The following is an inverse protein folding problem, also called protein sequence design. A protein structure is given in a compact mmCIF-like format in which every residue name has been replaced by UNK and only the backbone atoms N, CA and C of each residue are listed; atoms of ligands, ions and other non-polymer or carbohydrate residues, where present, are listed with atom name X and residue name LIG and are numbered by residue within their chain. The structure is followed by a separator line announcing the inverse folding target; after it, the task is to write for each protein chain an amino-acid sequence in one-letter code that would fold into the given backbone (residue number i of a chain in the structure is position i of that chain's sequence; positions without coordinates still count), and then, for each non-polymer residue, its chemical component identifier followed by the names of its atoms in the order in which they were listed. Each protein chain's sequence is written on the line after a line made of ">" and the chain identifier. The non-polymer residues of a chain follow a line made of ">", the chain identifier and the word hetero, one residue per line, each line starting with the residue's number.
data_IF_877490894085
#
_entry.id   IF_877490894085
#
_cell.length_a   1.000
_cell.length_b   1.000
_cell.length_c   1.000
_cell.angle_alpha   90.00
_cell.angle_beta   90.00
_cell.angle_gamma   90.00
#
_symmetry.space_group_name_H-M   'P 1'
#
loop_
_entity.id
_entity.type
_entity.pdbx_description
1 polymer ?
#
# COMPACT_ATOMS: atom_id res chain seq x y z
N UNK A 1 45.53 11.55 -46.35
CA UNK A 1 44.93 12.47 -46.26
C UNK A 1 43.81 12.83 -46.56
N UNK A 2 42.22 12.23 -46.52
CA UNK A 2 40.91 12.58 -46.33
C UNK A 2 40.25 11.31 -45.52
N UNK A 3 39.82 11.50 -44.95
CA UNK A 3 38.43 10.68 -43.96
C UNK A 3 37.09 11.23 -44.64
N UNK A 4 36.25 10.38 -45.21
CA UNK A 4 34.70 10.31 -45.49
C UNK A 4 34.49 9.34 -44.72
N UNK A 5 33.49 9.26 -43.42
CA UNK A 5 32.76 8.74 -43.27
C UNK A 5 31.36 9.01 -43.92
N UNK A 6 30.47 7.77 -44.42
CA UNK A 6 28.78 7.88 -44.62
C UNK A 6 28.16 6.86 -44.69
N UNK A 7 27.39 6.76 -43.82
CA UNK A 7 25.81 6.23 -43.70
C UNK A 7 25.96 5.04 -42.80
N UNK A 8 24.32 4.95 -42.29
CA UNK A 8 23.73 4.32 -40.56
C UNK A 8 22.80 3.27 -41.75
N UNK A 9 23.37 2.43 -41.02
CA UNK A 9 21.90 1.52 -41.19
C UNK A 9 21.40 1.00 -39.48
N UNK A 10 20.12 0.42 -39.95
CA UNK A 10 18.88 -0.08 -38.46
C UNK A 10 18.13 -0.76 -38.34
N UNK A 11 18.17 -1.21 -37.42
CA UNK A 11 17.42 -2.18 -36.89
C UNK A 11 18.02 -3.43 -35.94
N UNK A 12 17.89 -4.10 -34.86
CA UNK A 12 16.34 -3.96 -34.00
C UNK A 12 16.70 -5.42 -32.84
N UNK A 13 16.72 -5.84 -31.98
CA UNK A 13 16.27 -6.67 -30.56
C UNK A 13 17.03 -7.57 -30.66
N UNK A 14 17.56 -8.62 -29.46
CA UNK A 14 16.90 -9.38 -28.62
C UNK A 14 17.70 -9.93 -27.67
N UNK A 15 16.73 -9.53 -26.52
CA UNK A 15 17.11 -10.20 -24.98
C UNK A 15 17.31 -11.88 -25.06
N UNK A 16 18.41 -12.35 -23.92
CA UNK A 16 18.37 -13.17 -23.47
C UNK A 16 18.08 -13.50 -21.78
N UNK A 17 17.41 -12.80 -21.10
CA UNK A 17 17.23 -12.46 -20.06
C UNK A 17 16.84 -13.99 -19.24
N UNK A 18 17.80 -14.77 -18.85
CA UNK A 18 17.67 -16.01 -17.78
C UNK A 18 17.36 -15.64 -16.62
N UNK A 19 16.24 -15.64 -16.67
CA UNK A 19 15.43 -15.98 -14.87
C UNK A 19 15.78 -17.01 -14.72
N UNK A 20 16.68 -17.31 -13.87
CA UNK A 20 16.55 -18.49 -12.34
C UNK A 20 15.75 -18.47 -11.74
N UNK A 21 14.89 -19.21 -11.78
CA UNK A 21 14.01 -19.34 -10.32
C UNK A 21 14.88 -20.14 -9.64
N UNK A 22 15.01 -19.57 -8.06
CA UNK A 22 15.59 -20.35 -7.02
C UNK A 22 14.60 -20.45 -6.41
N UNK A 23 14.50 -22.14 -6.22
CA UNK A 23 13.49 -23.11 -5.40
C UNK A 23 14.00 -23.17 -4.16
N UNK A 24 12.81 -22.31 -3.00
CA UNK A 24 12.87 -22.00 -1.85
C UNK A 24 12.32 -22.96 -0.82
N UNK A 25 12.93 -23.99 -0.64
CA UNK A 25 12.14 -24.71 0.15
C UNK A 25 11.70 -24.50 1.65
N UNK A 26 10.56 -23.85 1.55
CA UNK A 26 9.47 -23.36 2.96
C UNK A 26 9.32 -24.71 4.04
N UNK A 27 10.43 -24.84 5.33
CA UNK A 27 9.90 -25.62 6.30
C UNK A 27 9.32 -24.49 7.30
N UNK A 28 8.12 -24.96 7.46
CA UNK A 28 7.41 -24.42 8.77
C UNK A 28 7.17 -24.80 10.04
N UNK A 29 7.45 -24.24 11.24
CA UNK A 29 7.36 -25.14 12.36
C UNK A 29 5.62 -24.46 13.14
N UNK A 30 5.53 -25.80 13.71
CA UNK A 30 4.43 -25.76 14.26
C UNK A 30 3.86 -24.67 15.40
N UNK A 31 2.88 -23.99 15.75
CA UNK A 31 2.66 -23.64 16.57
C UNK A 31 1.13 -23.52 17.42
N UNK A 32 1.39 -25.03 18.01
CA UNK A 32 0.18 -25.14 19.01
C UNK A 32 -0.78 -24.37 19.47
N UNK A 33 -1.74 -24.02 18.99
CA UNK A 33 -2.98 -23.51 19.80
C UNK A 33 -4.52 -24.48 19.07
N UNK A 34 -5.09 -24.93 19.84
CA UNK A 34 -6.05 -25.86 19.61
C UNK A 34 -7.55 -24.55 18.95
N UNK A 35 -7.78 -25.29 18.18
CA UNK A 35 -9.10 -25.18 17.32
C UNK A 35 -9.18 -26.08 16.51
N UNK A 36 -10.00 -26.72 15.89
CA UNK A 36 -10.55 -27.60 14.58
C UNK A 36 -10.39 -26.31 12.88
N UNK A 37 -9.96 -27.12 11.99
CA UNK A 37 -10.37 -27.11 10.35
C UNK A 37 -10.72 -25.92 9.88
N UNK A 38 -9.66 -25.59 9.58
CA UNK A 38 -9.88 -24.84 8.02
C UNK A 38 -8.90 -24.51 6.73
N UNK A 39 -8.77 -25.64 5.86
CA UNK A 39 -7.48 -25.53 4.77
C UNK A 39 -7.83 -23.79 4.23
N UNK A 40 -6.66 -23.06 3.90
CA UNK A 40 -6.35 -21.97 3.43
C UNK A 40 -5.21 -21.38 3.00
N UNK A 41 -5.16 -22.33 1.73
CA UNK A 41 -3.81 -22.07 1.54
C UNK A 41 -3.51 -20.70 0.70
N UNK A 42 -3.37 -19.78 1.41
CA UNK A 42 -3.00 -18.56 0.40
C UNK A 42 -1.68 -18.10 1.47
N UNK A 43 -1.11 -17.00 0.41
CA UNK A 43 0.21 -16.43 1.29
C UNK A 43 -0.04 -15.99 2.41
N UNK A 44 0.73 -16.15 3.78
CA UNK A 44 0.81 -15.36 4.92
C UNK A 44 1.27 -14.30 4.71
N UNK A 45 0.54 -13.21 5.04
CA UNK A 45 0.84 -11.67 5.62
C UNK A 45 2.10 -12.05 6.70
N UNK A 46 3.34 -11.28 6.37
CA UNK A 46 4.06 -11.46 7.42
C UNK A 46 3.29 -9.78 8.91
N UNK A 47 3.23 -10.32 10.22
CA UNK A 47 2.89 -9.67 11.12
C UNK A 47 4.15 -8.26 11.49
N UNK A 48 3.09 -7.01 11.65
CA UNK A 48 4.05 -6.04 11.75
C UNK A 48 5.06 -5.46 10.60
N UNK A 49 4.88 -5.90 9.63
CA UNK A 49 6.03 -5.78 8.47
C UNK A 49 4.98 -4.78 7.27
N UNK A 50 5.55 -4.08 6.94
CA UNK A 50 5.37 -3.61 5.00
C UNK A 50 5.88 -4.06 4.15
N UNK A 51 5.45 -4.88 2.96
CA UNK A 51 5.79 -5.48 2.12
C UNK A 51 5.58 -3.99 0.97
N UNK A 52 7.09 -3.45 0.14
CA UNK A 52 6.94 -2.93 -0.83
C UNK A 52 7.51 -3.17 -1.62
N UNK A 53 6.82 -3.57 -3.01
CA UNK A 53 7.62 -4.09 -3.87
C UNK A 53 8.71 -5.22 -3.41
N UNK A 54 9.75 -5.45 -3.41
CA UNK A 54 10.95 -6.36 -3.14
C UNK A 54 11.24 -5.92 -1.43
N UNK A 55 10.87 -5.52 -0.60
CA UNK A 55 11.22 -5.05 0.72
C UNK A 55 10.24 -5.06 1.07
N UNK A 56 10.72 -5.46 2.41
CA UNK A 56 10.57 -6.01 3.56
C UNK A 56 10.43 -4.82 4.90
N UNK A 57 9.78 -3.98 5.29
CA UNK A 57 9.87 -3.17 6.66
C UNK A 57 9.54 -2.78 7.50
N UNK A 58 10.25 -3.48 8.51
CA UNK A 58 9.18 -3.45 9.84
C UNK A 58 8.57 -2.27 10.41
N UNK A 59 7.25 -2.12 10.56
CA UNK A 59 6.69 -0.92 12.04
C UNK A 59 7.65 -0.52 12.91
N UNK A 60 7.55 0.73 12.80
CA UNK A 60 8.51 1.82 13.71
C UNK A 60 7.29 1.86 14.69
N UNK A 61 6.44 2.75 14.85
CA UNK A 61 5.07 3.37 15.22
C UNK A 61 4.07 3.44 13.99
N UNK A 62 2.83 3.68 15.18
CA UNK A 62 1.57 3.91 14.21
C UNK A 62 0.78 5.05 15.17
N UNK A 63 0.55 6.11 14.50
CA UNK A 63 -0.37 7.55 14.78
C UNK A 63 -1.80 7.54 13.85
N UNK A 64 -2.57 7.98 15.31
CA UNK A 64 -4.18 7.78 14.39
C UNK A 64 -4.34 9.49 15.01
N UNK A 65 -4.85 10.20 14.34
CA UNK A 65 -5.05 11.35 13.98
C UNK A 65 -7.09 11.76 14.02
N UNK A 66 -7.72 12.48 14.44
CA UNK A 66 -9.06 12.36 14.65
C UNK A 66 -9.63 13.62 14.71
N UNK A 67 -10.06 13.84 13.05
CA UNK A 67 -10.52 15.17 12.62
C UNK A 67 -12.13 15.50 13.30
N UNK A 68 -12.86 16.45 13.44
CA UNK A 68 -14.16 16.50 14.00
C UNK A 68 -15.29 15.63 13.13
N UNK A 69 -14.62 15.40 12.40
CA UNK A 69 -15.53 14.60 10.93
C UNK A 69 -15.85 13.25 10.84
N UNK A 70 -15.36 12.47 12.01
CA UNK A 70 -14.06 11.17 12.35
C UNK A 70 -13.76 11.06 10.81
N UNK A 71 -12.78 11.72 10.25
CA UNK A 71 -12.11 10.99 9.47
C UNK A 71 -10.78 10.72 9.87
N UNK A 72 -10.12 9.44 10.12
CA UNK A 72 -9.15 9.41 10.58
C UNK A 72 -8.24 9.38 9.83
N UNK A 73 -6.97 9.89 10.29
CA UNK A 73 -5.64 9.57 9.35
C UNK A 73 -4.56 8.87 10.05
N UNK A 74 -4.50 7.58 9.89
CA UNK A 74 -3.87 6.42 10.44
C UNK A 74 -2.17 6.40 9.31
N UNK A 75 -1.20 7.22 10.29
CA UNK A 75 0.09 6.87 9.81
C UNK A 75 0.85 5.97 10.08
N UNK A 76 0.82 5.16 9.24
CA UNK A 76 2.18 4.13 9.95
C UNK A 76 3.41 4.18 8.97
N UNK A 77 4.22 4.37 10.23
CA UNK A 77 5.77 4.72 10.42
C UNK A 77 6.79 3.83 10.26
N UNK A 78 7.74 3.72 9.58
CA UNK A 78 8.95 2.34 9.15
C UNK A 78 10.55 3.20 9.46
N UNK A 79 10.32 4.54 9.67
CA UNK A 79 11.70 5.12 10.23
C UNK A 79 11.57 5.91 11.26
N UNK A 80 12.89 6.08 12.00
CA UNK A 80 12.82 6.94 12.87
C UNK A 80 12.58 8.79 12.63
N UNK A 81 13.27 8.81 11.02
CA UNK A 81 12.92 10.62 10.91
C UNK A 81 11.34 10.45 9.94
N UNK A 82 10.84 9.45 10.33
CA UNK A 82 9.16 9.65 10.13
C UNK A 82 8.56 9.51 8.38
N UNK A 83 9.96 9.93 8.14
CA UNK A 83 10.00 10.16 5.93
C UNK A 83 9.36 8.75 5.32
N UNK A 84 9.40 7.20 5.80
CA UNK A 84 9.03 6.12 5.17
C UNK A 84 7.76 6.32 5.83
N UNK A 85 6.47 6.41 5.25
CA UNK A 85 5.08 6.53 6.09
C UNK A 85 4.62 5.67 4.73
N UNK A 86 3.10 4.38 5.30
CA UNK A 86 2.12 4.78 4.78
C UNK A 86 0.30 5.10 5.62
N UNK A 87 0.00 6.10 4.71
CA UNK A 87 -1.09 6.92 5.45
C UNK A 87 -2.23 6.48 4.60
N UNK A 88 -2.98 6.29 5.67
CA UNK A 88 -4.78 5.67 5.51
C UNK A 88 -5.76 6.92 6.06
N UNK A 89 -6.53 7.20 4.84
CA UNK A 89 -7.79 8.28 5.18
C UNK A 89 -8.88 7.18 5.18
N UNK A 90 -9.65 7.52 5.92
CA UNK A 90 -11.04 7.35 5.76
C UNK A 90 -11.70 7.61 6.86
N UNK A 91 -13.11 7.37 6.94
CA UNK A 91 -13.98 7.59 7.90
C UNK A 91 -14.66 6.61 8.11
N UNK A 92 -14.63 6.66 9.89
CA UNK A 92 -14.51 5.39 10.71
C UNK A 92 -15.73 4.71 10.28
N UNK A 93 -16.86 5.42 10.74
CA UNK A 93 -18.59 4.98 10.63
C UNK A 93 -18.50 3.95 8.82
N UNK A 94 -18.48 4.36 7.88
CA UNK A 94 -18.18 4.40 6.63
C UNK A 94 -17.73 3.14 6.34
N UNK A 95 -16.26 3.08 6.73
CA UNK A 95 -15.35 2.25 6.18
C UNK A 95 -14.34 1.23 7.39
N UNK A 96 -14.43 1.24 8.83
CA UNK A 96 -14.41 0.29 9.94
C UNK A 96 -14.82 -0.41 9.47
N UNK A 97 -14.30 -1.40 10.02
CA UNK A 97 -14.41 -3.22 10.43
C UNK A 97 -15.73 -3.71 9.27
N UNK A 98 -15.17 -2.58 7.97
CA UNK A 98 -15.23 -3.89 6.53
C UNK A 98 -14.32 -3.67 5.86
N UNK A 99 -14.47 -4.93 5.00
CA UNK A 99 -13.30 -5.37 3.66
C UNK A 99 -13.62 -3.91 2.70
N UNK A 100 -12.72 -2.90 2.86
CA UNK A 100 -12.66 -1.83 1.53
C UNK A 100 -12.34 -1.96 0.47
N UNK A 101 -12.76 -2.62 -0.80
CA UNK A 101 -12.76 -3.00 -2.05
C UNK A 101 -11.47 -1.86 -2.82
N UNK A 102 -10.64 -1.95 -2.91
CA UNK A 102 -10.06 -0.73 -2.91
C UNK A 102 -9.98 -0.35 -4.66
N UNK A 103 -10.50 -1.26 -5.80
CA UNK A 103 -10.45 -1.47 -6.58
C UNK A 103 -11.50 -0.67 -7.68
N UNK A 104 -12.28 -0.44 -6.11
CA UNK A 104 -13.95 1.12 -6.81
C UNK A 104 -13.80 2.53 -6.20
N UNK A 105 -13.69 3.23 -7.01
CA UNK A 105 -14.39 4.47 -6.79
C UNK A 105 -15.84 4.71 -6.77
N UNK A 106 -16.19 5.39 -5.03
CA UNK A 106 -17.75 5.45 -4.40
C UNK A 106 -18.02 6.43 -4.58
N UNK A 107 -18.97 6.90 -5.19
CA UNK A 107 -19.86 7.84 -5.03
C UNK A 107 -20.75 7.82 -3.68
N UNK A 108 -20.10 8.43 -2.47
CA UNK A 108 -20.21 8.47 -1.08
C UNK A 108 -19.84 10.04 -0.80
N UNK A 109 -20.15 10.29 0.75
CA UNK A 109 -19.50 11.35 1.52
C UNK A 109 -18.52 11.19 1.91
N UNK A 110 -17.46 10.53 1.94
CA UNK A 110 -16.24 10.43 2.02
C UNK A 110 -15.50 9.16 1.91
N UNK A 111 -14.16 9.52 0.96
CA UNK A 111 -13.52 8.81 0.15
C UNK A 111 -12.59 8.05 1.09
N UNK A 112 -12.30 6.78 0.61
CA UNK A 112 -10.76 6.10 1.02
C UNK A 112 -9.38 6.83 0.21
N UNK A 113 -8.55 6.77 1.19
CA UNK A 113 -7.33 7.15 0.14
C UNK A 113 -6.27 6.14 1.11
N UNK A 114 -5.25 5.70 0.22
CA UNK A 114 -4.03 5.25 0.65
C UNK A 114 -2.97 5.89 -0.06
N UNK A 115 -2.03 6.20 0.84
CA UNK A 115 -1.12 7.09 0.19
C UNK A 115 0.59 6.39 0.85
N UNK A 116 1.60 6.01 -0.02
CA UNK A 116 2.71 5.44 0.57
C UNK A 116 4.22 6.36 0.03
N UNK A 117 4.64 7.18 0.53
CA UNK A 117 6.18 7.20 0.93
C UNK A 117 7.48 6.55 1.02
N UNK A 118 8.12 6.94 0.52
CA UNK A 118 9.56 6.01 0.45
C UNK A 118 10.37 6.64 1.64
N UNK A 119 11.55 5.74 1.76
CA UNK A 119 12.69 6.43 2.55
C UNK A 119 12.88 7.79 2.38
N UNK A 120 12.56 8.24 1.56
CA UNK A 120 13.69 9.70 1.15
C UNK A 120 12.56 10.43 1.21
N UNK A 121 11.12 10.87 1.80
CA UNK A 121 9.66 11.33 2.12
C UNK A 121 9.20 11.73 0.60
N UNK A 122 9.51 10.78 -0.44
CA UNK A 122 8.94 11.11 -1.44
C UNK A 122 7.51 9.40 -1.86
N UNK A 123 6.86 11.02 -2.37
CA UNK A 123 5.00 10.02 -2.98
C UNK A 123 5.40 9.23 -4.15
N UNK A 124 5.22 8.24 -3.78
CA UNK A 124 4.83 6.87 -4.65
C UNK A 124 4.14 6.10 -5.27
N UNK A 125 2.98 6.10 -3.95
CA UNK A 125 1.38 5.38 -4.71
C UNK A 125 0.91 6.90 -3.80
N UNK A 126 0.04 7.54 -4.76
CA UNK A 126 -1.20 8.09 -4.71
C UNK A 126 -2.83 7.46 -5.07
N UNK A 127 -3.55 7.83 -3.68
CA UNK A 127 -4.75 6.64 -4.59
C UNK A 127 -5.93 7.26 -3.85
N UNK A 128 -7.08 7.79 -4.18
CA UNK A 128 -8.59 8.01 -3.99
C UNK A 128 -10.09 7.16 -4.65
N UNK A 129 -10.57 7.26 -4.13
CA UNK A 129 -11.87 5.97 -4.12
C UNK A 129 -12.74 7.58 -4.54
N UNK A 130 -12.32 8.62 -4.78
CA UNK A 130 -13.36 9.72 -5.09
C UNK A 130 -13.73 9.37 -6.97
N UNK A 131 -15.38 9.78 -7.11
CA UNK A 131 -15.44 9.31 -8.52
C UNK A 131 -15.11 10.42 -9.38
N UNK A 132 -14.71 10.36 -10.61
CA UNK A 132 -14.20 11.04 -11.67
C UNK A 132 -15.14 12.36 -12.37
N UNK A 133 -16.34 11.85 -11.82
CA UNK A 133 -17.52 12.98 -12.28
C UNK A 133 -17.24 14.47 -11.14
N UNK A 134 -16.19 14.12 -9.93
CA UNK A 134 -16.63 14.74 -9.09
C UNK A 134 -15.47 15.79 -8.64
N UNK A 135 -14.32 15.48 -9.90
CA UNK A 135 -13.14 16.45 -10.65
C UNK A 135 -13.60 17.53 -10.62
N UNK A 136 -12.77 18.71 -10.68
CA UNK A 136 -12.94 20.37 -11.55
C UNK A 136 -12.02 20.00 -12.75
N UNK A 137 -12.96 20.32 -13.53
CA UNK A 137 -11.86 20.84 -14.82
C UNK A 137 -10.22 21.29 -14.66
N UNK A 138 -9.35 20.46 -14.67
CA UNK A 138 -8.07 20.69 -14.26
C UNK A 138 -7.34 20.51 -13.21
N UNK A 139 -8.33 19.48 -12.57
CA UNK A 139 -7.55 18.44 -11.49
C UNK A 139 -7.17 17.38 -11.83
N UNK A 140 -6.39 16.87 -11.39
CA UNK A 140 -5.69 15.78 -11.54
C UNK A 140 -6.84 14.56 -10.79
N UNK A 141 -7.03 13.41 -12.07
CA UNK A 141 -7.61 12.13 -11.44
C UNK A 141 -6.62 11.10 -10.81
N UNK A 142 -7.18 10.98 -9.22
CA UNK A 142 -6.36 10.12 -8.62
C UNK A 142 -7.39 8.45 -9.10
N UNK A 143 -5.69 7.50 -8.82
CA UNK A 143 -6.33 6.08 -10.12
C UNK A 143 -7.03 5.30 -8.41
N UNK A 144 -7.30 4.17 -8.83
CA UNK A 144 -7.74 2.72 -7.66
C UNK A 144 -6.60 2.04 -7.67
N UNK A 145 -6.98 1.16 -7.27
CA UNK A 145 -6.18 -0.39 -7.15
C UNK A 145 -6.55 -0.62 -8.18
N UNK A 146 -5.56 -1.35 -8.92
CA UNK A 146 -5.74 -2.90 -9.90
C UNK A 146 -6.41 -4.01 -9.23
N UNK A 147 -5.85 -4.57 -7.70
CA UNK A 147 -6.31 -5.20 -6.76
C UNK A 147 -5.92 -5.03 -5.55
N UNK A 148 -6.93 -5.48 -4.75
CA UNK A 148 -6.57 -5.61 -3.52
C UNK A 148 -8.20 -4.82 -2.39
N UNK A 149 -7.32 -4.87 -0.84
CA UNK A 149 -8.25 -4.41 -0.06
C UNK A 149 -7.66 -3.91 1.06
N UNK A 150 -8.22 -3.25 1.76
CA UNK A 150 -8.24 -2.81 2.67
C UNK A 150 -9.01 -2.72 4.14
N UNK A 151 -8.71 -3.25 5.59
CA UNK A 151 -9.43 -3.64 6.51
C UNK A 151 -9.00 -2.93 7.59
N UNK A 152 -9.62 -1.83 7.90
CA UNK A 152 -8.91 -1.19 9.34
C UNK A 152 -10.05 -1.19 10.60
N UNK A 153 -9.67 -2.09 11.56
CA UNK A 153 -10.55 -2.15 13.11
C UNK A 153 -9.96 -1.59 14.07
N UNK A 154 -9.99 -1.00 15.15
CA UNK A 154 -10.32 -0.36 16.44
C UNK A 154 -10.76 -1.31 17.11
N UNK A 155 -9.49 -1.50 17.86
CA UNK A 155 -9.48 -3.09 18.88
C UNK A 155 -10.08 -1.92 20.43
N UNK A 156 -9.17 -1.37 20.40
CA UNK A 156 -9.71 -0.04 21.98
C UNK A 156 -9.35 1.55 21.28
N UNK A 157 -9.32 2.26 22.38
CA UNK A 157 -8.75 3.53 22.15
C UNK A 157 -7.39 3.60 21.62
N UNK A 158 -6.60 2.63 22.40
CA UNK A 158 -4.97 2.96 21.96
C UNK A 158 -4.91 1.35 20.78
N UNK A 159 -5.39 1.00 21.14
CA UNK A 159 -4.84 0.07 19.93
C UNK A 159 -5.93 -0.97 18.29
N UNK A 160 -5.15 -0.70 17.71
CA UNK A 160 -5.69 -1.01 15.28
C UNK A 160 -4.97 -1.97 15.35
N UNK A 161 -5.95 -2.66 14.38
CA UNK A 161 -5.78 -3.86 13.44
C UNK A 161 -5.56 -3.24 11.97
N UNK A 162 -4.71 -3.44 11.09
CA UNK A 162 -4.69 -2.98 9.23
C UNK A 162 -4.39 -3.60 9.05
N UNK A 163 -5.08 -4.25 8.01
CA UNK A 163 -4.77 -4.96 6.66
C UNK A 163 -4.80 -4.58 5.65
N UNK A 164 -3.51 -4.50 4.92
CA UNK A 164 -3.88 -4.00 3.30
C UNK A 164 -2.86 -4.68 2.50
N UNK A 165 -3.67 -5.22 1.67
CA UNK A 165 -2.85 -6.01 0.63
C UNK A 165 -3.46 -5.45 -1.05
N UNK A 166 -2.48 -5.09 -1.98
CA UNK A 166 -2.86 -4.54 -3.33
C UNK A 166 -1.86 -4.17 -4.47
N UNK A 167 -2.11 -4.09 -5.39
CA UNK A 167 -1.26 -3.74 -6.33
C UNK A 167 -1.91 -2.64 -7.41
N UNK A 168 -1.06 -1.33 -7.88
CA UNK A 168 -1.54 -0.45 -8.21
C UNK A 168 -0.32 0.71 -8.50
N UNK A 169 -0.70 1.59 -9.92
CA UNK A 169 0.32 1.99 -10.24
C UNK A 169 0.53 3.50 -9.29
N UNK A 170 1.80 3.37 -9.56
CA UNK A 170 2.37 4.21 -8.57
C UNK A 170 2.24 6.10 -8.94
N UNK A 171 2.80 6.73 -8.71
CA UNK A 171 2.55 8.42 -9.27
C UNK A 171 3.88 8.58 -10.13
N UNK A 172 4.78 7.66 -10.62
CA UNK A 172 5.97 7.17 -11.88
C UNK A 172 4.64 6.53 -12.54
N UNK A 173 4.59 7.06 -13.97
CA UNK A 173 3.47 6.40 -14.87
C UNK A 173 4.15 5.49 -15.24
N UNK A 174 3.47 4.27 -15.45
CA UNK A 174 3.95 2.54 -16.10
C UNK A 174 4.50 1.95 -14.96
N UNK A 175 4.61 2.55 -13.26
CA UNK A 175 5.18 1.65 -12.24
C UNK A 175 4.56 1.41 -11.47
N UNK A 176 4.74 -0.19 -11.21
CA UNK A 176 3.44 -0.70 -10.31
C UNK A 176 4.01 -1.06 -8.86
N UNK A 177 3.64 -0.85 -8.32
CA UNK A 177 3.49 -1.28 -6.70
C UNK A 177 2.91 -2.51 -6.31
N UNK A 178 3.24 -3.54 -5.87
CA UNK A 178 2.52 -4.71 -4.72
C UNK A 178 3.19 -4.26 -3.54
N UNK A 179 1.97 -3.79 -2.73
CA UNK A 179 1.69 -3.45 -1.29
C UNK A 179 1.30 -3.90 -0.54
N UNK A 180 1.75 -4.45 0.68
CA UNK A 180 0.82 -5.43 1.39
C UNK A 180 1.40 -4.57 3.30
N UNK A 181 0.63 -4.80 4.33
CA UNK A 181 1.12 -4.87 5.37
C UNK A 181 -0.11 -4.86 6.36
N UNK A 182 0.07 -6.01 7.32
CA UNK A 182 -0.55 -6.42 8.15
C UNK A 182 -0.37 -6.08 9.51
N UNK A 183 -0.82 -5.06 10.56
CA UNK A 183 -0.37 -4.61 11.25
C UNK A 183 -1.54 -4.75 12.87
N UNK A 184 -0.75 -5.29 13.84
CA UNK A 184 -1.55 -5.29 14.75
C UNK A 184 -0.96 -5.03 16.29
N UNK A 185 -1.69 -4.00 16.99
CA UNK A 185 -0.30 -3.15 17.70
C UNK A 185 -1.04 -1.85 18.74
N UNK A 186 -0.35 -1.45 19.30
CA UNK A 186 -0.59 -0.28 19.73
C UNK A 186 -0.37 1.13 18.93
N UNK A 187 -1.47 1.99 18.86
CA UNK A 187 -1.86 3.40 18.48
C UNK A 187 -1.17 4.31 18.89
N UNK A 188 -1.00 5.96 19.14
CA UNK A 188 -0.68 7.22 19.80
C UNK A 188 -2.20 7.72 18.65
N UNK A 189 -3.08 8.22 19.90
CA UNK A 189 -3.93 8.77 19.36
C UNK A 189 -3.35 10.35 20.01
N UNK A 190 -3.49 10.92 18.64
CA UNK A 190 -2.97 12.27 18.47
C UNK A 190 -4.21 13.10 18.27
N UNK A 191 -4.34 14.85 18.85
CA UNK A 191 -5.45 14.91 18.70
C UNK A 191 -4.44 16.70 17.76
N UNK A 192 -5.12 16.84 16.45
CA UNK A 192 -5.37 17.79 15.60
C UNK A 192 -5.38 18.96 16.45
N UNK A 193 -4.29 19.86 16.81
CA UNK A 193 -4.14 21.42 17.35
C UNK A 193 -4.40 22.14 16.64
#
# INVERSE_FOLDING_TARGET
>A
MYRQMSKRNFLVCSAKYIFVLASVVIMSMAFSACSKDDKDDGPQLKANVLTVGNREVPVKHVVCYKDGDEIYKVGVFFADDEMEEVRLIAKEDLYFNKKIDLTKKKDADSYWEVIYYDPTGNRKIDTWSKPDHKYKVGEDIYPVFEKGSLFIKKKSADNIYIKLEGRVEGTTKGVMYDISLLYQGKMTVATDD
#
